data_IF_156429631198
#
_entry.id   IF_156429631198
#
_cell.length_a   1.000
_cell.length_b   1.000
_cell.length_c   1.000
_cell.angle_alpha   90.00
_cell.angle_beta   90.00
_cell.angle_gamma   90.00
#
_symmetry.space_group_name_H-M   'P 1'
#
loop_
_entity.id
_entity.type
_entity.pdbx_description
1 polymer ?
#
# COMPACT_ATOMS: atom_id res chain seq x y z
N UNK A 1 -34.39 -33.79 6.53
CA UNK A 1 -32.80 -33.69 6.31
C UNK A 1 -32.31 -32.87 5.13
N UNK A 2 -33.21 -31.88 4.72
CA UNK A 2 -32.74 -30.60 3.66
C UNK A 2 -32.33 -29.07 4.73
N UNK A 3 -32.26 -29.05 5.74
CA UNK A 3 -31.78 -27.99 6.38
C UNK A 3 -30.49 -27.70 6.77
N UNK A 4 -29.62 -29.08 6.85
CA UNK A 4 -28.41 -29.03 7.32
C UNK A 4 -27.58 -29.21 6.02
N UNK A 5 -27.78 -29.47 5.35
CA UNK A 5 -26.78 -29.13 3.77
C UNK A 5 -27.18 -27.58 3.47
N UNK A 6 -27.91 -26.69 4.03
CA UNK A 6 -28.30 -25.08 3.48
C UNK A 6 -27.35 -24.44 4.36
N UNK A 7 -27.10 -25.11 5.51
CA UNK A 7 -26.52 -24.27 6.91
C UNK A 7 -24.54 -25.19 6.46
N UNK A 8 -24.32 -25.58 5.89
CA UNK A 8 -23.03 -26.19 5.52
C UNK A 8 -22.75 -25.61 4.30
N UNK A 9 -23.27 -25.27 3.36
CA UNK A 9 -23.20 -24.44 2.29
C UNK A 9 -22.94 -22.56 2.93
N UNK A 10 -23.78 -22.27 3.24
CA UNK A 10 -23.46 -20.97 4.24
C UNK A 10 -22.41 -21.38 4.88
N UNK A 11 -21.89 -21.93 5.73
CA UNK A 11 -20.73 -22.03 6.76
C UNK A 11 -19.46 -22.11 5.67
N UNK A 12 -19.64 -22.81 4.82
CA UNK A 12 -18.32 -23.12 3.76
C UNK A 12 -18.35 -21.91 2.92
N UNK A 13 -19.43 -21.15 2.76
CA UNK A 13 -18.89 -19.63 1.90
C UNK A 13 -18.67 -19.06 2.91
N UNK A 14 -18.89 -18.64 4.42
CA UNK A 14 -18.24 -17.70 5.24
C UNK A 14 -16.87 -18.36 5.65
N UNK A 15 -16.18 -19.56 5.23
CA UNK A 15 -14.98 -19.59 4.86
C UNK A 15 -14.13 -19.46 3.93
N UNK A 16 -14.81 -19.68 2.91
CA UNK A 16 -14.32 -19.18 1.47
C UNK A 16 -14.32 -17.32 1.49
N UNK A 17 -14.92 -16.72 2.27
CA UNK A 17 -15.46 -15.05 2.38
C UNK A 17 -14.88 -14.43 3.46
N UNK A 18 -14.02 -15.41 4.87
CA UNK A 18 -13.52 -14.96 5.72
C UNK A 18 -12.18 -14.91 4.86
N UNK A 19 -11.73 -13.80 5.00
CA UNK A 19 -10.48 -12.75 5.21
C UNK A 19 -9.27 -14.06 6.05
N UNK A 20 -8.33 -14.46 5.44
CA UNK A 20 -7.68 -15.38 6.56
C UNK A 20 -7.51 -15.08 7.84
N UNK A 21 -8.20 -16.05 8.80
CA UNK A 21 -8.62 -15.75 10.22
C UNK A 21 -7.17 -15.82 10.85
N UNK A 22 -6.13 -14.67 10.72
CA UNK A 22 -5.42 -15.05 11.51
C UNK A 22 -5.62 -14.70 13.05
N UNK A 23 -4.74 -15.51 13.77
CA UNK A 23 -4.60 -15.73 15.06
C UNK A 23 -4.58 -13.95 15.40
N UNK A 24 -5.76 -13.27 16.35
CA UNK A 24 -5.82 -12.05 16.82
C UNK A 24 -5.02 -12.04 18.11
N UNK A 25 -3.78 -11.35 18.28
CA UNK A 25 -3.11 -10.97 19.73
C UNK A 25 -4.50 -10.46 20.62
N UNK A 26 -4.31 -10.88 21.85
CA UNK A 26 -4.80 -9.92 23.19
C UNK A 26 -4.37 -8.45 22.73
N UNK A 27 -3.67 -8.04 22.27
CA UNK A 27 -3.06 -6.91 22.55
C UNK A 27 -3.38 -5.60 21.46
N UNK A 28 -3.54 -4.18 21.52
CA UNK A 28 -3.41 -3.49 20.69
C UNK A 28 -2.23 -3.31 20.00
N UNK A 29 -1.82 -3.47 18.64
CA UNK A 29 -0.66 -2.92 17.81
C UNK A 29 -0.39 -2.11 17.38
N UNK A 30 -1.47 -0.92 17.29
CA UNK A 30 -1.78 0.23 16.48
C UNK A 30 -0.66 0.98 16.05
N UNK A 31 -0.41 1.28 17.82
CA UNK A 31 0.89 2.35 18.03
C UNK A 31 2.10 2.11 17.11
N UNK A 32 2.10 0.54 17.06
CA UNK A 32 3.18 0.03 16.75
C UNK A 32 3.19 0.19 15.23
N UNK A 33 2.13 -0.30 14.50
CA UNK A 33 2.05 -0.30 13.17
C UNK A 33 1.41 1.69 12.54
N UNK A 34 1.33 2.01 13.09
CA UNK A 34 1.25 3.41 12.65
C UNK A 34 2.59 4.23 12.98
N UNK A 35 3.61 3.59 13.56
CA UNK A 35 4.60 4.07 13.55
C UNK A 35 5.75 3.70 12.60
N UNK A 36 5.00 2.36 11.94
CA UNK A 36 5.74 2.58 10.49
C UNK A 36 5.12 2.44 9.40
N UNK A 37 4.03 2.82 9.55
CA UNK A 37 3.31 3.47 8.41
C UNK A 37 3.66 4.81 8.49
N UNK A 38 3.55 6.07 9.58
CA UNK A 38 3.94 6.87 9.52
C UNK A 38 5.96 7.10 9.09
N UNK A 39 6.72 6.09 9.44
CA UNK A 39 7.76 6.20 8.70
C UNK A 39 7.88 6.21 7.25
N UNK A 40 7.31 5.60 6.61
CA UNK A 40 6.61 5.19 5.26
C UNK A 40 6.17 6.23 4.65
N UNK A 41 5.36 7.13 5.25
CA UNK A 41 4.48 8.87 5.03
C UNK A 41 5.87 9.77 5.18
N UNK A 42 6.49 9.58 6.00
CA UNK A 42 7.48 10.39 6.51
C UNK A 42 8.61 10.64 4.62
N UNK A 43 9.05 9.32 4.71
CA UNK A 43 10.35 9.21 3.77
C UNK A 43 9.81 9.54 2.23
N UNK A 44 8.44 8.97 2.10
CA UNK A 44 7.76 9.84 0.93
C UNK A 44 7.39 11.28 0.68
N UNK A 45 6.92 11.95 1.96
CA UNK A 45 7.04 13.72 2.15
C UNK A 45 8.54 13.83 1.65
N UNK A 46 9.37 13.39 1.41
CA UNK A 46 10.90 13.29 1.11
C UNK A 46 11.26 13.32 -0.09
N UNK A 47 11.13 12.13 -0.77
CA UNK A 47 11.06 11.35 -1.84
C UNK A 47 10.24 12.22 -2.93
N UNK A 48 9.02 12.24 -3.21
CA UNK A 48 7.45 13.00 -3.58
C UNK A 48 8.40 14.27 -4.38
N UNK A 49 8.02 15.10 -3.16
CA UNK A 49 8.75 16.78 -3.82
C UNK A 49 10.10 16.62 -4.67
N UNK A 50 10.58 15.60 -3.69
CA UNK A 50 12.26 15.57 -5.14
C UNK A 50 12.10 15.22 -6.53
N UNK A 51 11.08 14.34 -6.27
CA UNK A 51 11.22 14.13 -8.41
C UNK A 51 10.09 14.95 -8.72
N UNK A 52 9.20 15.55 -8.24
CA UNK A 52 8.35 16.59 -8.66
C UNK A 52 9.48 18.09 -9.07
N UNK A 53 10.29 18.40 -8.17
CA UNK A 53 11.47 19.15 -8.17
C UNK A 53 12.12 19.08 -9.47
N UNK A 54 12.82 17.93 -9.81
CA UNK A 54 13.43 17.66 -11.01
C UNK A 54 12.44 17.66 -12.14
N UNK A 55 11.27 17.38 -12.38
CA UNK A 55 10.21 17.23 -13.13
C UNK A 55 10.46 18.98 -13.11
N UNK A 56 10.04 19.81 -12.49
CA UNK A 56 9.98 21.46 -12.59
C UNK A 56 10.89 22.05 -13.49
N UNK A 57 12.12 21.40 -12.79
CA UNK A 57 13.52 21.79 -13.45
C UNK A 57 14.08 21.59 -14.28
N UNK A 58 13.05 20.59 -15.16
CA UNK A 58 13.89 19.88 -16.14
C UNK A 58 14.66 18.62 -16.33
N UNK A 59 15.44 18.80 -15.10
CA UNK A 59 16.44 17.72 -14.65
C UNK A 59 16.11 16.13 -14.28
N UNK A 60 15.16 15.85 -15.06
CA UNK A 60 14.55 14.14 -14.79
C UNK A 60 15.40 13.45 -16.00
N UNK A 61 15.63 12.76 -15.18
CA UNK A 61 16.84 11.49 -16.21
C UNK A 61 16.72 10.25 -15.16
N UNK A 62 17.04 8.64 -15.93
CA UNK A 62 16.72 7.58 -15.55
C UNK A 62 18.03 7.63 -13.88
N UNK A 63 18.85 8.58 -14.07
CA UNK A 63 19.89 8.62 -12.72
C UNK A 63 19.32 9.53 -11.67
N UNK A 64 18.59 10.72 -12.38
CA UNK A 64 18.08 11.58 -11.13
C UNK A 64 16.57 10.70 -10.76
N UNK A 65 15.80 10.24 -12.02
CA UNK A 65 14.56 9.47 -11.19
C UNK A 65 14.84 8.37 -11.02
N UNK A 66 15.81 7.41 -11.28
CA UNK A 66 16.77 6.02 -10.75
C UNK A 66 16.41 6.04 -8.89
N UNK A 67 17.34 7.23 -9.08
CA UNK A 67 17.53 7.09 -7.32
C UNK A 67 16.29 7.68 -5.95
N UNK A 68 15.53 8.49 -6.98
CA UNK A 68 14.08 8.35 -6.14
C UNK A 68 13.35 7.37 -6.41
N UNK A 69 13.38 6.27 -7.44
CA UNK A 69 12.66 4.99 -7.25
C UNK A 69 13.25 3.48 -6.59
N UNK A 70 14.70 3.90 -6.21
CA UNK A 70 15.08 2.75 -5.51
C UNK A 70 14.85 3.63 -4.01
N UNK A 71 14.18 4.45 -3.86
CA UNK A 71 14.61 5.33 -2.29
C UNK A 71 13.15 4.86 -1.42
N UNK A 72 11.97 4.40 -3.18
CA UNK A 72 10.91 4.52 -2.98
C UNK A 72 10.39 2.98 -2.80
N UNK A 73 11.52 2.22 -3.75
CA UNK A 73 11.60 0.81 -3.13
C UNK A 73 12.41 -0.02 -1.89
N UNK A 74 13.26 1.47 -1.50
CA UNK A 74 13.52 0.77 0.21
C UNK A 74 12.74 1.04 1.34
N UNK A 75 12.52 2.07 0.84
CA UNK A 75 10.59 2.54 2.15
C UNK A 75 9.70 1.67 2.09
N UNK A 76 9.11 1.34 1.01
CA UNK A 76 8.26 -0.01 1.07
C UNK A 76 8.78 -1.13 1.24
N UNK A 77 10.02 -1.64 0.86
CA UNK A 77 10.38 -3.18 1.55
C UNK A 77 10.53 -3.27 3.04
N UNK A 78 11.20 -1.66 3.44
CA UNK A 78 11.64 -1.33 4.74
C UNK A 78 9.68 -1.85 5.77
N UNK A 79 9.00 -1.37 4.93
CA UNK A 79 7.48 -1.23 5.67
C UNK A 79 7.00 -2.34 5.25
N UNK A 80 6.95 -3.38 4.59
CA UNK A 80 6.42 -4.56 4.29
C UNK A 80 7.45 -5.36 5.84
N UNK A 81 8.51 -5.40 5.54
CA UNK A 81 9.21 -6.32 6.90
C UNK A 81 8.98 -6.07 8.19
N UNK A 82 8.42 -4.64 8.62
CA UNK A 82 8.38 -4.58 9.77
C UNK A 82 6.98 -4.71 10.22
N UNK A 83 6.47 -4.33 8.57
CA UNK A 83 4.62 -4.67 9.59
C UNK A 83 4.73 -6.51 8.92
N UNK A 84 5.37 -7.27 8.59
CA UNK A 84 5.54 -8.23 9.10
C UNK A 84 6.10 -8.95 10.27
N UNK A 85 6.85 -7.92 10.54
CA UNK A 85 7.50 -8.12 11.76
C UNK A 85 6.45 -8.64 13.23
N UNK A 86 5.83 -7.57 12.97
CA UNK A 86 4.92 -6.79 14.17
C UNK A 86 3.31 -8.30 14.01
N UNK A 87 3.04 -8.04 15.23
CA UNK A 87 2.03 -9.43 15.78
C UNK A 87 0.98 -8.55 14.98
N UNK A 88 -0.13 -9.42 14.97
CA UNK A 88 -1.45 -8.90 14.16
C UNK A 88 -2.18 -8.01 15.16
N UNK A 89 -2.76 -6.96 15.16
CA UNK A 89 -3.73 -5.94 15.68
C UNK A 89 -4.84 -6.76 16.31
N UNK A 90 -5.29 -6.80 17.43
CA UNK A 90 -6.76 -6.86 17.94
C UNK A 90 -7.92 -5.56 17.37
N UNK A 91 -7.36 -4.20 16.68
CA UNK A 91 -8.11 -3.70 16.13
C UNK A 91 -8.45 -2.50 16.75
N UNK A 92 -8.56 -1.20 16.95
CA UNK A 92 -8.95 0.29 17.82
C UNK A 92 -9.75 0.85 17.12
N UNK A 93 -11.34 1.14 17.72
CA UNK A 93 -11.93 1.95 16.99
C UNK A 93 -11.98 3.09 18.28
N UNK A 94 -11.55 2.85 19.09
CA UNK A 94 -11.80 4.07 20.36
C UNK A 94 -11.07 5.00 20.92
N UNK A 95 -9.29 4.65 20.47
CA UNK A 95 -8.55 4.40 21.29
C UNK A 95 -7.39 4.83 19.86
N UNK A 96 -6.51 5.90 19.85
CA UNK A 96 -5.65 6.65 18.88
C UNK A 96 -4.27 5.99 19.17
N UNK A 97 -3.90 5.40 17.94
CA UNK A 97 -4.09 5.45 16.72
C UNK A 97 -5.36 4.96 16.63
N UNK A 98 -6.52 4.95 15.66
CA UNK A 98 -7.34 3.95 15.31
C UNK A 98 -7.29 2.96 13.96
N UNK A 99 -7.96 2.02 13.60
CA UNK A 99 -7.52 1.43 12.55
C UNK A 99 -7.94 2.26 10.91
N UNK A 100 -8.68 2.98 11.40
CA UNK A 100 -8.99 4.12 10.27
C UNK A 100 -7.84 5.29 10.31
N UNK A 101 -6.69 5.49 11.14
CA UNK A 101 -6.22 6.84 11.11
C UNK A 101 -4.79 6.05 10.38
N UNK A 102 -4.24 4.81 10.78
CA UNK A 102 -3.73 4.03 9.91
C UNK A 102 -3.79 3.88 8.65
N UNK A 103 -4.83 3.44 8.31
CA UNK A 103 -5.37 3.35 6.51
C UNK A 103 -5.38 4.75 5.85
N UNK A 104 -5.43 5.76 6.49
CA UNK A 104 -5.63 7.05 6.22
C UNK A 104 -4.25 7.60 6.12
N UNK A 105 -3.25 7.46 7.02
CA UNK A 105 -1.87 7.37 7.08
C UNK A 105 -1.11 6.73 5.46
N UNK A 106 -1.80 5.58 5.18
CA UNK A 106 -1.24 5.07 4.44
C UNK A 106 -1.78 5.13 2.88
N UNK A 107 -2.97 5.49 2.96
CA UNK A 107 -3.46 5.79 1.11
C UNK A 107 -2.68 7.36 1.58
N UNK A 108 -2.27 8.21 1.77
CA UNK A 108 -1.76 9.39 1.79
C UNK A 108 -0.55 9.32 1.24
N UNK A 109 0.08 8.43 1.77
CA UNK A 109 1.62 8.07 1.65
C UNK A 109 1.60 7.36 -0.21
N UNK A 110 0.17 6.27 -0.30
CA UNK A 110 0.48 5.57 -1.40
C UNK A 110 -0.12 6.61 -2.85
N UNK A 111 -1.01 7.74 -2.40
CA UNK A 111 -1.43 8.83 -3.13
C UNK A 111 -0.39 10.15 -3.58
N UNK A 112 0.58 9.89 -2.67
CA UNK A 112 1.64 11.00 -3.21
C UNK A 112 2.71 10.10 -3.89
N UNK A 113 2.97 8.64 -3.60
CA UNK A 113 3.50 7.91 -4.56
C UNK A 113 2.83 8.28 -6.01
N UNK A 114 1.97 7.62 -6.37
CA UNK A 114 1.01 8.23 -7.68
C UNK A 114 1.27 9.32 -8.17
N UNK A 115 0.73 10.19 -7.57
CA UNK A 115 1.01 11.87 -7.41
C UNK A 115 2.43 12.35 -7.90
N UNK A 116 2.86 12.09 -7.37
CA UNK A 116 4.25 11.95 -7.86
C UNK A 116 5.10 11.88 -9.11
N UNK A 117 4.92 10.17 -9.20
CA UNK A 117 5.14 9.73 -10.40
C UNK A 117 4.31 9.80 -11.92
N UNK A 118 3.28 10.71 -11.43
CA UNK A 118 2.03 10.59 -12.92
C UNK A 118 2.87 11.83 -13.89
N UNK A 119 3.72 12.81 -13.77
CA UNK A 119 4.24 13.99 -13.98
C UNK A 119 5.30 13.22 -15.01
N UNK A 120 5.53 11.65 -15.19
CA UNK A 120 7.21 11.22 -14.85
C UNK A 120 6.87 11.16 -17.05
N UNK A 121 7.52 11.71 -18.02
CA UNK A 121 7.18 11.25 -19.37
C UNK A 121 8.86 9.96 -19.49
N UNK A 122 8.31 9.00 -19.77
CA UNK A 122 9.06 7.87 -20.15
C UNK A 122 9.88 8.00 -21.54
N UNK A 123 8.66 8.37 -22.83
CA UNK A 123 8.99 8.11 -24.19
C UNK A 123 10.08 10.14 -24.26
N UNK A 124 11.04 10.06 -23.37
CA UNK A 124 12.42 11.11 -23.68
C UNK A 124 13.49 11.09 -22.36
N UNK A 125 13.04 11.68 -21.41
CA UNK A 125 13.53 12.12 -20.37
C UNK A 125 14.27 11.13 -19.32
N UNK A 126 13.04 9.97 -18.97
CA UNK A 126 13.34 8.59 -18.40
C UNK A 126 13.08 7.18 -19.15
N UNK A 127 13.65 7.07 -20.46
CA UNK A 127 13.24 6.28 -21.16
C UNK A 127 13.45 4.59 -19.93
N UNK A 128 13.63 4.36 -19.11
CA UNK A 128 13.71 3.41 -18.17
C UNK A 128 12.83 3.24 -17.15
N UNK A 129 11.87 4.41 -17.09
CA UNK A 129 10.93 4.67 -16.18
C UNK A 129 9.66 3.18 -16.35
N UNK A 130 9.24 2.92 -17.04
CA UNK A 130 8.53 1.52 -17.33
C UNK A 130 9.05 0.46 -16.39
N UNK A 131 10.16 0.20 -16.69
CA UNK A 131 10.94 -1.09 -16.16
C UNK A 131 10.95 -0.74 -14.39
N UNK A 132 11.48 0.78 -13.83
CA UNK A 132 11.62 0.81 -12.88
C UNK A 132 9.70 0.92 -11.99
N UNK A 133 8.88 1.23 -12.63
CA UNK A 133 7.40 0.64 -12.46
C UNK A 133 7.38 -0.43 -12.03
N UNK A 134 8.01 -1.76 -12.93
CA UNK A 134 7.80 -2.88 -13.16
C UNK A 134 8.31 -3.33 -11.99
N UNK A 135 9.63 -2.70 -10.99
CA UNK A 135 10.14 -3.52 -10.18
C UNK A 135 9.29 -3.25 -8.88
N UNK A 136 8.86 -1.96 -8.74
CA UNK A 136 8.37 -1.31 -7.75
C UNK A 136 7.00 -1.89 -7.44
N UNK A 137 6.07 -1.92 -8.80
CA UNK A 137 4.62 -2.75 -8.36
C UNK A 137 4.73 -3.46 -7.54
N UNK A 138 5.44 -5.09 -7.54
CA UNK A 138 5.43 -6.16 -6.50
C UNK A 138 5.75 -5.40 -5.32
N UNK A 139 6.48 -4.63 -4.98
CA UNK A 139 7.28 -4.12 -3.89
C UNK A 139 5.93 -3.64 -2.68
N UNK A 140 5.52 -2.53 -3.79
CA UNK A 140 4.30 -1.37 -2.94
C UNK A 140 2.95 -2.89 -2.54
N UNK A 141 2.92 -3.79 -3.72
CA UNK A 141 1.67 -4.72 -3.70
C UNK A 141 1.89 -5.36 -2.31
N UNK A 142 3.40 -5.51 -1.77
CA UNK A 142 3.61 -6.54 -0.90
C UNK A 142 3.23 -5.94 0.41
N UNK A 143 3.57 -4.79 0.91
CA UNK A 143 3.57 -3.63 1.83
C UNK A 143 2.05 -3.87 1.69
N UNK A 144 1.19 -3.80 0.92
CA UNK A 144 -0.17 -3.27 1.12
C UNK A 144 -0.66 -4.71 1.54
N UNK A 145 -0.53 -5.89 1.51
CA UNK A 145 -0.55 -6.90 1.57
C UNK A 145 -0.39 -7.63 3.49
N UNK A 146 0.87 -7.01 3.65
CA UNK A 146 1.52 -6.84 5.09
C UNK A 146 0.44 -6.04 5.82
N UNK A 147 -0.14 -4.70 5.44
CA UNK A 147 -0.81 -4.01 5.79
C UNK A 147 -2.23 -4.67 5.92
N UNK A 148 -2.44 -5.20 5.06
CA UNK A 148 -3.67 -5.58 5.68
C UNK A 148 -4.27 -6.93 6.55
N UNK A 149 -2.98 -7.91 6.33
CA UNK A 149 -2.46 -9.31 7.09
C UNK A 149 -2.22 -8.41 8.71
N UNK A 150 -1.57 -7.89 8.91
CA UNK A 150 -1.17 -6.69 10.26
C UNK A 150 -2.65 -5.78 10.81
N UNK A 151 -3.24 -5.39 9.89
CA UNK A 151 -4.36 -4.99 10.01
C UNK A 151 -5.29 -4.87 9.13
N UNK A 152 -6.09 -6.20 9.90
CA UNK A 152 -7.39 -6.49 9.03
C UNK A 152 -8.33 -5.61 8.83
N UNK A 153 -8.74 -5.61 7.61
CA UNK A 153 -9.53 -4.63 6.76
C UNK A 153 -9.10 -3.30 6.72
N UNK A 154 -8.08 -2.75 6.57
CA UNK A 154 -6.87 -1.57 6.63
C UNK A 154 -7.45 -0.92 5.30
N UNK A 155 -6.77 -1.86 4.52
CA UNK A 155 -7.24 -1.74 2.61
C UNK A 155 -8.35 -1.46 2.24
N UNK A 156 -9.65 -1.56 2.75
CA UNK A 156 -10.75 -1.28 2.42
C UNK A 156 -11.03 0.04 2.38
N UNK A 157 -10.68 0.60 3.32
CA UNK A 157 -10.50 2.10 3.62
C UNK A 157 -9.42 2.89 2.36
N UNK A 158 -8.63 2.60 2.62
CA UNK A 158 -7.20 2.63 1.67
C UNK A 158 -7.48 2.65 0.23
N UNK A 159 -8.33 1.07 -0.39
CA UNK A 159 -9.25 1.00 -1.57
C UNK A 159 -10.20 2.93 -1.97
N UNK A 160 -10.88 2.40 -0.98
CA UNK A 160 -12.02 4.11 -1.44
C UNK A 160 -10.92 5.48 -1.66
N UNK A 161 -10.62 5.60 -0.24
CA UNK A 161 -9.45 7.11 -0.68
C UNK A 161 -8.46 6.50 -1.95
N UNK A 162 -8.01 5.86 -2.43
CA UNK A 162 -7.49 5.34 -3.56
C UNK A 162 -8.10 5.46 -5.08
N UNK A 163 -9.25 5.55 -5.04
CA UNK A 163 -10.29 5.45 -5.86
C UNK A 163 -9.54 6.38 -7.37
N UNK A 164 -9.23 7.24 -6.98
CA UNK A 164 -8.89 8.50 -8.26
C UNK A 164 -7.24 8.13 -8.64
N UNK A 165 -6.25 7.69 -7.87
CA UNK A 165 -5.03 7.61 -8.17
C UNK A 165 -5.12 5.95 -8.86
N UNK A 166 -6.00 5.01 -8.67
CA UNK A 166 -6.28 3.86 -9.68
C UNK A 166 -6.30 3.86 -11.08
N UNK A 167 -6.68 5.44 -11.74
CA UNK A 167 -6.52 5.54 -12.66
C UNK A 167 -5.00 4.78 -13.72
N UNK A 168 -4.25 5.99 -12.71
CA UNK A 168 -2.89 6.12 -12.82
C UNK A 168 -2.24 4.79 -12.96
N UNK A 169 -2.50 4.29 -12.06
CA UNK A 169 -1.92 2.66 -11.04
C UNK A 169 -2.58 1.76 -12.75
N UNK A 170 -3.54 2.03 -13.09
CA UNK A 170 -3.79 1.04 -14.35
C UNK A 170 -2.92 1.37 -15.74
N UNK A 171 -3.05 2.92 -15.68
CA UNK A 171 -2.41 3.30 -17.12
C UNK A 171 -1.06 2.78 -16.91
N UNK A 172 -0.24 2.96 -15.75
CA UNK A 172 1.60 2.69 -15.71
C UNK A 172 1.55 1.29 -15.56
N UNK A 173 0.39 0.04 -15.33
CA UNK A 173 0.61 -0.90 -15.14
C UNK A 173 1.20 -1.52 -13.93
N UNK A 174 0.61 -1.09 -12.49
CA UNK A 174 0.93 -1.44 -11.50
C UNK A 174 -0.48 -2.44 -11.07
N UNK A 175 -0.24 -3.81 -11.73
CA UNK A 175 -0.97 -4.38 -11.73
C UNK A 175 -1.05 -5.27 -10.28
N UNK A 176 -0.27 -5.40 -9.97
CA UNK A 176 -0.35 -6.22 -8.23
C UNK A 176 -0.30 -5.80 -7.58
N UNK A 177 -0.34 -4.25 -7.49
CA UNK A 177 -0.58 -3.14 -6.41
C UNK A 177 -1.97 -2.84 -6.86
N UNK A 178 -2.95 -2.55 -7.76
CA UNK A 178 -3.88 -2.62 -7.24
C UNK A 178 -4.78 -3.72 -7.05
N UNK A 179 -4.46 -5.12 -7.70
CA UNK A 179 -4.96 -6.54 -7.18
C UNK A 179 -4.91 -6.76 -5.02
N UNK A 180 -3.64 -5.96 -4.83
CA UNK A 180 -3.45 -6.01 -3.57
C UNK A 180 -4.65 -4.88 -2.38
N UNK A 181 -5.17 -3.69 -3.52
CA UNK A 181 -5.61 -2.87 -3.17
C UNK A 181 -7.16 -3.26 -2.91
N UNK A 182 -7.34 -4.69 -4.32
CA UNK A 182 -8.49 -4.98 -4.39
C UNK A 182 -9.72 -3.86 -5.51
N UNK A 183 -8.67 -3.48 -6.33
CA UNK A 183 -9.44 -3.22 -7.85
C UNK A 183 -9.64 -4.18 -9.16
#
# INVERSE_FOLDING_TARGET
>A
MFTLRRLFALALVSVACASQLHVRQTTNTNAAINSIVDALDVDLHHIGPNILMFMANQTSSDTTIGSQMAALESSYNRTAADLAATAISSGSTTVSPTNDDISITYSDAMQLTATSLSGIIASGKVPDFSSMVATLDPIMANATSQLNITSPNSVALVHIMMLDASQFLRDEGFTLTLTSLGF
#
